data_IF_791840509011
#
_entry.id   IF_791840509011
#
_cell.length_a   1.000
_cell.length_b   1.000
_cell.length_c   1.000
_cell.angle_alpha   90.00
_cell.angle_beta   90.00
_cell.angle_gamma   90.00
#
_symmetry.space_group_name_H-M   'P 1'
#
loop_
_entity.id
_entity.type
_entity.pdbx_description
1 polymer ?
#
# COMPACT_ATOMS: atom_id res chain seq x y z
N UNK A 1 4.51 -10.78 -3.76
CA UNK A 1 5.79 -9.91 -4.59
C UNK A 1 5.33 -9.94 -5.66
N UNK A 2 5.84 -8.99 -6.74
CA UNK A 2 6.02 -10.05 -8.07
C UNK A 2 5.81 -8.17 -8.71
N UNK A 3 6.29 -7.60 -10.28
CA UNK A 3 6.63 -7.45 -10.95
C UNK A 3 5.15 -7.23 -11.31
N UNK A 4 4.60 -5.65 -11.71
CA UNK A 4 3.40 -5.33 -12.31
C UNK A 4 3.68 -4.59 -13.24
N UNK A 5 2.19 -4.07 -14.39
CA UNK A 5 2.17 -3.41 -15.55
C UNK A 5 1.21 -2.51 -15.39
N UNK A 6 1.09 -0.91 -15.58
CA UNK A 6 -0.56 -0.31 -15.70
C UNK A 6 -0.30 0.36 -17.25
N UNK A 7 -0.61 0.97 -17.47
CA UNK A 7 -0.69 1.77 -18.74
C UNK A 7 -1.28 3.19 -18.39
N UNK A 8 -0.01 3.55 -17.34
CA UNK A 8 0.35 4.62 -17.30
C UNK A 8 1.92 5.51 -17.82
N UNK A 9 1.64 7.02 -17.79
CA UNK A 9 3.22 7.62 -18.27
C UNK A 9 3.69 7.90 -17.11
N UNK A 10 5.14 7.49 -17.50
CA UNK A 10 6.04 7.61 -16.87
C UNK A 10 6.52 9.29 -15.66
N UNK A 11 6.38 8.97 -14.63
CA UNK A 11 6.45 10.57 -14.27
C UNK A 11 7.57 10.44 -12.79
N UNK A 12 7.27 11.59 -12.22
CA UNK A 12 8.29 11.49 -10.41
C UNK A 12 7.72 10.52 -9.50
N UNK A 13 5.98 10.13 -9.84
CA UNK A 13 5.16 9.04 -8.76
C UNK A 13 4.29 8.03 -9.35
N UNK A 14 4.40 7.17 -10.72
CA UNK A 14 3.96 7.13 -11.55
C UNK A 14 4.97 6.17 -12.64
N UNK A 15 5.09 4.61 -12.44
CA UNK A 15 5.70 4.43 -14.01
C UNK A 15 4.79 3.21 -14.25
N UNK A 16 4.70 2.76 -15.47
CA UNK A 16 4.20 1.92 -16.30
C UNK A 16 4.79 0.58 -15.88
N UNK A 17 5.43 0.47 -15.04
CA UNK A 17 5.90 -0.72 -14.96
C UNK A 17 6.47 -0.65 -13.04
N UNK A 18 5.95 -1.64 -12.07
CA UNK A 18 6.55 -1.52 -11.10
C UNK A 18 6.96 -2.89 -9.70
N UNK A 19 7.11 -2.81 -9.29
CA UNK A 19 6.98 -4.00 -7.72
C UNK A 19 5.52 -3.98 -6.89
N UNK A 20 4.89 -4.75 -7.24
CA UNK A 20 3.82 -5.21 -5.91
C UNK A 20 3.77 -6.24 -5.00
N UNK A 21 3.45 -5.70 -3.44
CA UNK A 21 3.02 -7.13 -2.73
C UNK A 21 1.68 -7.06 -2.67
N UNK A 22 1.17 -8.38 -2.79
CA UNK A 22 -0.26 -8.91 -2.25
C UNK A 22 -0.50 -9.08 -0.75
N UNK A 23 -0.99 -8.88 -0.71
CA UNK A 23 -1.73 -9.98 0.92
C UNK A 23 -3.26 -10.30 1.03
N UNK A 24 -3.27 -11.81 0.99
CA UNK A 24 -4.60 -12.08 1.26
C UNK A 24 -5.03 -13.24 2.54
N UNK A 25 -5.87 -12.43 3.23
CA UNK A 25 -6.11 -13.54 4.43
C UNK A 25 -7.59 -14.09 4.02
N UNK A 26 -8.01 -15.43 4.34
CA UNK A 26 -9.37 -16.15 4.30
C UNK A 26 -9.86 -16.87 5.49
N UNK A 27 -10.60 -16.45 6.46
CA UNK A 27 -10.99 -17.55 7.66
C UNK A 27 -12.41 -17.13 8.04
N UNK A 28 -12.31 -18.27 9.04
CA UNK A 28 -13.78 -17.70 9.59
C UNK A 28 -13.76 -16.38 10.26
N UNK A 29 -15.02 -15.20 10.27
CA UNK A 29 -15.19 -14.17 11.00
C UNK A 29 -14.22 -13.51 10.89
N UNK A 30 -13.58 -12.98 9.86
CA UNK A 30 -12.59 -11.85 9.35
C UNK A 30 -13.27 -10.73 9.04
N UNK A 31 -12.83 -9.61 9.61
CA UNK A 31 -13.52 -8.35 9.25
C UNK A 31 -12.91 -6.99 8.90
N UNK A 32 -13.13 -6.13 8.73
CA UNK A 32 -12.63 -4.93 8.14
C UNK A 32 -12.08 -4.49 9.10
N UNK A 33 -12.34 -4.64 10.66
CA UNK A 33 -11.56 -4.07 12.01
C UNK A 33 -9.74 -5.00 11.89
N UNK A 34 -10.02 -6.60 11.34
CA UNK A 34 -8.87 -6.66 11.39
C UNK A 34 -8.01 -6.60 9.83
N UNK A 35 -8.65 -6.26 8.89
CA UNK A 35 -7.98 -5.51 8.07
C UNK A 35 -6.94 -4.19 8.58
N UNK A 36 -7.69 -3.30 9.33
CA UNK A 36 -7.35 -1.68 10.01
C UNK A 36 -5.89 -2.35 10.72
N UNK A 37 -6.56 -3.36 11.76
CA UNK A 37 -4.99 -3.40 12.68
C UNK A 37 -3.99 -4.09 12.24
N UNK A 38 -3.88 -4.86 11.09
CA UNK A 38 -3.17 -5.66 9.91
C UNK A 38 -2.69 -4.04 9.31
N UNK A 39 -3.09 -3.40 8.68
CA UNK A 39 -2.31 -2.17 8.45
C UNK A 39 -1.92 -1.26 9.09
N UNK A 40 -2.69 -0.78 10.42
CA UNK A 40 -1.31 -0.36 11.36
C UNK A 40 -0.74 -0.78 12.03
N UNK A 41 -0.25 -1.92 11.99
CA UNK A 41 0.78 -2.56 12.43
C UNK A 41 2.39 -2.57 11.58
N UNK A 42 1.59 -2.88 10.35
CA UNK A 42 2.69 -2.35 8.86
C UNK A 42 2.72 -1.17 8.94
N UNK A 43 1.70 -0.21 9.18
CA UNK A 43 2.30 1.47 8.70
C UNK A 43 3.04 1.87 9.86
N UNK A 44 3.09 1.34 11.23
CA UNK A 44 4.31 1.50 12.16
C UNK A 44 5.46 0.61 12.61
N UNK A 45 5.36 -1.02 11.57
CA UNK A 45 6.39 -1.22 11.09
C UNK A 45 7.23 -0.83 9.80
N UNK A 46 6.61 0.12 9.16
CA UNK A 46 7.40 0.75 8.13
C UNK A 46 7.97 2.02 8.17
N UNK A 47 7.08 2.51 8.97
CA UNK A 47 6.83 4.34 9.05
C UNK A 47 7.41 5.00 10.16
N UNK A 48 7.43 3.94 11.60
CA UNK A 48 7.76 4.37 12.53
C UNK A 48 6.89 4.30 13.41
N UNK A 49 6.99 4.35 14.80
CA UNK A 49 5.53 4.34 15.58
C UNK A 49 4.69 5.15 15.80
N UNK A 50 3.17 5.27 16.16
CA UNK A 50 2.15 6.16 16.54
C UNK A 50 1.93 6.64 14.77
N UNK A 51 2.38 5.77 13.97
CA UNK A 51 1.65 5.83 12.75
C UNK A 51 -0.05 5.54 12.73
N UNK A 52 -0.83 6.38 12.33
CA UNK A 52 -2.01 5.81 12.22
C UNK A 52 -3.01 5.41 10.93
N UNK A 53 -3.64 4.79 10.31
CA UNK A 53 -4.13 4.78 9.09
C UNK A 53 -5.40 4.92 8.97
N UNK A 54 -6.08 5.82 7.87
CA UNK A 54 -7.54 5.60 7.31
C UNK A 54 -7.59 5.19 6.51
N UNK A 55 -9.24 5.13 6.39
CA UNK A 55 -9.94 4.32 5.35
C UNK A 55 -10.35 5.54 4.70
N UNK A 56 -10.61 5.84 2.84
CA UNK A 56 -11.32 6.21 2.35
C UNK A 56 -12.39 5.34 1.18
N UNK A 57 -13.10 5.73 0.86
CA UNK A 57 -14.12 5.03 -0.05
C UNK A 57 -13.67 4.63 -1.05
N UNK A 58 -13.67 3.35 -1.46
CA UNK A 58 -12.67 3.43 -3.32
C UNK A 58 -13.81 2.28 -4.06
N UNK A 59 -13.17 1.94 -5.29
CA UNK A 59 -13.94 0.40 -5.72
C UNK A 59 -13.31 0.05 -6.62
N UNK A 60 -12.98 -1.77 -6.15
CA UNK A 60 -12.83 -2.67 -6.62
C UNK A 60 -13.61 -3.95 -6.91
N UNK A 61 -13.56 -4.60 -8.20
CA UNK A 61 -14.23 -5.65 -8.66
C UNK A 61 -14.20 -6.42 -8.00
N UNK A 62 -13.45 -6.83 -6.89
CA UNK A 62 -12.72 -8.03 -6.04
C UNK A 62 -12.97 -7.98 -5.18
N UNK A 63 -12.82 -6.61 -4.20
CA UNK A 63 -13.57 -6.76 -2.63
C UNK A 63 -14.91 -5.56 -2.33
N UNK A 64 -15.40 -5.75 -1.53
CA UNK A 64 -16.89 -5.15 -0.83
C UNK A 64 -16.79 -4.96 0.56
N UNK A 65 -16.56 -4.20 1.51
CA UNK A 65 -16.16 -3.04 0.75
C UNK A 65 -14.90 -2.84 0.07
N UNK A 66 -14.43 -1.95 -0.74
CA UNK A 66 -13.14 -1.24 -1.22
C UNK A 66 -12.79 -0.39 -0.23
N UNK A 67 -11.40 0.16 -0.60
CA UNK A 67 -10.95 1.35 0.09
C UNK A 67 -9.44 1.48 -0.03
N UNK A 68 -9.44 3.09 -0.43
CA UNK A 68 -7.93 3.32 -0.24
C UNK A 68 -7.63 3.78 1.09
N UNK A 69 -6.21 3.44 1.44
CA UNK A 69 -5.54 3.49 2.52
C UNK A 69 -4.34 4.45 2.65
N UNK A 70 -4.91 5.46 3.58
CA UNK A 70 -3.81 6.76 3.93
C UNK A 70 -3.15 6.57 5.20
N UNK A 71 -2.05 6.99 4.82
CA UNK A 71 -1.08 6.69 6.28
C UNK A 71 -0.64 8.09 6.88
N UNK A 72 -0.90 8.43 8.36
CA UNK A 72 0.04 9.94 8.97
C UNK A 72 0.67 10.31 8.33
N UNK A 73 1.02 11.31 7.81
CA UNK A 73 2.63 11.53 6.93
C UNK A 73 3.43 11.45 7.94
N UNK A 74 4.89 10.54 7.50
CA UNK A 74 5.55 10.00 8.54
C UNK A 74 6.84 11.70 8.84
N UNK A 75 6.57 12.49 7.62
CA UNK A 75 7.67 13.79 7.53
C UNK A 75 7.35 14.56 8.28
N UNK A 76 5.75 15.21 8.72
CA UNK A 76 5.00 16.35 9.28
C UNK A 76 4.09 15.77 10.55
N UNK A 77 4.72 14.33 10.82
CA UNK A 77 3.57 14.00 12.03
C UNK A 77 1.93 14.05 11.56
N UNK A 78 1.25 14.20 10.86
CA UNK A 78 0.21 14.32 10.32
C UNK A 78 -0.04 15.86 10.30
N UNK A 79 0.51 16.82 10.67
CA UNK A 79 0.46 18.16 10.62
C UNK A 79 0.39 19.17 9.47
N UNK A 80 0.90 18.75 8.40
CA UNK A 80 0.86 19.10 7.15
C UNK A 80 1.97 19.43 6.29
N UNK A 81 2.46 19.41 5.10
CA UNK A 81 3.88 19.50 4.97
C UNK A 81 3.99 19.59 3.08
N UNK A 82 4.81 20.04 2.27
CA UNK A 82 5.14 19.96 1.00
C UNK A 82 4.86 18.64 0.51
N UNK A 83 5.35 17.48 0.88
CA UNK A 83 5.27 16.03 1.03
C UNK A 83 4.06 15.51 1.08
N UNK A 84 2.93 15.84 1.45
CA UNK A 84 1.88 15.34 1.86
C UNK A 84 0.94 16.31 1.10
N UNK A 85 1.03 17.46 0.78
CA UNK A 85 0.89 18.79 -0.05
C UNK A 85 -0.63 19.50 0.98
N UNK A 86 -0.04 19.18 2.65
CA UNK A 86 -1.09 20.28 3.46
C UNK A 86 -1.81 19.53 4.24
N UNK A 87 -2.06 17.84 3.23
CA UNK A 87 -3.24 16.90 4.27
C UNK A 87 -3.21 16.20 5.74
N UNK A 88 -1.56 16.29 5.74
CA UNK A 88 -0.97 15.58 7.03
C UNK A 88 -1.40 13.74 6.42
N UNK A 89 -1.76 13.59 5.02
CA UNK A 89 -2.16 11.97 4.73
C UNK A 89 -1.09 11.45 3.51
N UNK A 90 -0.83 10.69 3.46
CA UNK A 90 -0.70 10.45 1.86
C UNK A 90 -0.97 8.69 1.75
N UNK A 91 -1.73 8.59 0.63
CA UNK A 91 -2.22 6.93 0.05
C UNK A 91 -0.93 6.12 -0.31
N UNK A 92 -1.15 4.98 0.57
CA UNK A 92 -0.32 3.90 0.29
C UNK A 92 -0.55 2.77 -0.72
N UNK A 93 -2.47 2.57 -0.08
CA UNK A 93 -1.93 1.23 -1.05
C UNK A 93 -4.18 1.31 -1.23
N UNK A 94 -4.05 0.26 -2.25
CA UNK A 94 -5.69 -0.34 -1.90
C UNK A 94 -6.01 -1.36 -1.50
N UNK A 95 -7.38 -1.83 -0.53
CA UNK A 95 -7.47 -2.71 0.10
C UNK A 95 -8.99 -2.80 0.26
N UNK A 96 -9.71 -3.71 0.72
CA UNK A 96 -11.09 -3.91 1.14
C UNK A 96 -11.02 -5.83 1.55
N UNK A 97 -12.69 -6.16 2.03
CA UNK A 97 -12.83 -6.96 1.88
C UNK A 97 -13.09 -8.18 1.03
N UNK A 98 -12.68 -9.27 0.92
CA UNK A 98 -12.95 -10.15 -0.10
C UNK A 98 -14.19 -10.12 -0.92
N UNK A 99 -14.59 -9.96 -2.18
CA UNK A 99 -15.71 -9.67 -2.31
C UNK A 99 -16.24 -11.30 -2.23
N UNK A 100 -17.97 -12.00 -1.88
CA UNK A 100 -18.68 -12.82 -1.55
C UNK A 100 -18.22 -13.77 -3.40
N UNK A 101 -18.54 -13.24 -4.28
CA UNK A 101 -18.32 -14.05 -6.13
C UNK A 101 -16.96 -14.56 -5.94
N UNK A 102 -16.16 -14.12 -5.39
CA UNK A 102 -14.83 -14.21 -5.49
C UNK A 102 -14.13 -15.38 -4.76
N UNK A 103 -14.82 -15.38 -3.35
CA UNK A 103 -15.15 -16.64 -2.37
C UNK A 103 -15.71 -17.84 -3.09
N UNK A 104 -16.60 -17.63 -3.58
CA UNK A 104 -17.41 -18.55 -4.50
C UNK A 104 -16.62 -19.23 -5.08
N UNK A 105 -15.94 -18.39 -6.36
CA UNK A 105 -15.30 -18.52 -7.75
C UNK A 105 -13.92 -20.14 -7.08
N UNK A 106 -13.98 -20.01 -5.81
CA UNK A 106 -12.71 -20.22 -5.65
C UNK A 106 -13.04 -21.49 -4.43
N UNK A 107 -14.02 -21.58 -4.39
CA UNK A 107 -14.41 -22.87 -3.26
C UNK A 107 -14.78 -23.07 -1.94
N UNK A 108 -14.81 -21.55 -1.28
CA UNK A 108 -15.30 -20.41 -0.27
C UNK A 108 -16.32 -20.91 -0.16
N UNK A 109 -17.13 -20.92 0.85
CA UNK A 109 -18.79 -20.70 1.62
C UNK A 109 -18.59 -19.08 1.62
N UNK A 110 -19.22 -18.33 1.42
CA UNK A 110 -19.34 -16.90 2.05
C UNK A 110 -20.11 -16.91 3.09
N UNK A 111 -21.12 -17.46 3.47
CA UNK A 111 -21.91 -18.25 4.47
C UNK A 111 -20.92 -17.90 5.88
N UNK A 112 -19.75 -19.15 5.55
CA UNK A 112 -18.97 -19.25 6.50
C UNK A 112 -17.43 -18.97 6.48
N UNK A 113 -16.81 -18.06 5.43
CA UNK A 113 -15.74 -17.23 5.31
C UNK A 113 -15.77 -16.10 4.45
N UNK A 114 -14.87 -15.49 5.42
CA UNK A 114 -14.51 -14.11 4.86
C UNK A 114 -13.19 -14.09 4.87
N UNK A 115 -12.79 -12.46 4.39
CA UNK A 115 -11.31 -12.54 4.08
C UNK A 115 -11.29 -10.91 3.58
N UNK A 116 -9.98 -10.48 3.65
CA UNK A 116 -9.77 -9.05 3.08
C UNK A 116 -8.37 -9.68 2.66
N UNK A 117 -8.28 -8.49 1.55
CA UNK A 117 -6.70 -8.55 0.39
C UNK A 117 -6.25 -7.09 0.61
N UNK A 118 -5.22 -6.76 0.14
CA UNK A 118 -4.64 -5.57 0.18
C UNK A 118 -3.58 -5.68 -1.24
N UNK A 119 -2.89 -3.84 -1.65
CA UNK A 119 -1.85 -4.62 -2.56
C UNK A 119 -1.09 -3.61 -2.17
N UNK A 120 0.22 -3.18 -2.10
CA UNK A 120 1.30 -2.19 -2.04
C UNK A 120 1.83 -1.84 -2.64
N UNK A 121 2.11 -0.88 -3.54
CA UNK A 121 3.33 -0.66 -4.44
C UNK A 121 4.62 -0.31 -3.71
N UNK A 122 5.84 -1.19 -4.09
CA UNK A 122 7.16 -1.88 -3.07
C UNK A 122 8.01 -0.38 -3.06
N UNK A 123 8.43 0.37 -4.30
CA UNK A 123 8.56 1.75 -4.48
C UNK A 123 7.80 2.67 -4.06
N UNK A 124 6.43 2.75 -3.69
CA UNK A 124 6.18 3.56 -3.09
C UNK A 124 6.55 3.53 -1.54
N UNK A 125 6.50 2.38 -1.60
CA UNK A 125 7.13 2.50 0.49
C UNK A 125 8.33 2.78 0.90
N UNK A 126 9.36 2.23 -0.78
CA UNK A 126 10.73 2.53 -0.52
C UNK A 126 10.36 3.97 -0.42
N UNK A 127 10.03 5.06 -1.36
CA UNK A 127 10.09 6.16 -1.90
C UNK A 127 10.13 6.80 0.05
N UNK A 128 8.91 6.53 -0.18
CA UNK A 128 8.73 7.41 1.81
C UNK A 128 9.37 6.78 2.64
N UNK A 129 10.06 6.12 2.75
CA UNK A 129 10.80 5.05 3.89
C UNK A 129 12.38 6.03 3.87
N UNK A 130 12.79 6.26 2.57
CA UNK A 130 14.04 6.65 2.46
C UNK A 130 13.96 7.84 1.90
N UNK A 131 12.94 8.46 1.59
CA UNK A 131 12.87 10.37 1.15
C UNK A 131 13.51 9.84 -0.48
N UNK A 132 13.10 9.18 -1.09
CA UNK A 132 13.26 9.44 -3.05
C UNK A 132 12.19 9.83 -3.44
N UNK A 133 12.44 11.25 -4.49
CA UNK A 133 11.52 11.65 -4.44
C UNK A 133 10.79 11.37 -6.12
N UNK A 134 11.78 10.68 -6.87
CA UNK A 134 11.55 9.87 -8.11
C UNK A 134 11.75 8.30 -8.25
N UNK A 135 10.79 7.84 -8.20
CA UNK A 135 10.28 6.43 -8.78
C UNK A 135 11.35 5.73 -10.14
N UNK A 136 11.10 6.49 -11.24
CA UNK A 136 12.56 6.38 -12.05
C UNK A 136 13.45 6.04 -11.53
N UNK A 137 14.15 6.51 -10.42
CA UNK A 137 15.38 6.50 -10.08
C UNK A 137 15.78 4.62 -9.53
N UNK A 138 14.63 4.12 -9.25
CA UNK A 138 14.43 2.51 -9.18
C UNK A 138 15.13 1.69 -10.59
N UNK A 139 14.89 2.14 -11.63
CA UNK A 139 14.85 1.13 -13.30
C UNK A 139 15.75 1.84 -13.66
N UNK A 140 16.70 3.22 -13.72
CA UNK A 140 17.50 3.78 -14.51
C UNK A 140 19.01 3.15 -14.11
N UNK A 141 19.08 2.42 -12.98
CA UNK A 141 20.64 1.65 -12.71
C UNK A 141 21.57 2.96 -12.34
N UNK A 142 20.99 3.97 -12.12
CA UNK A 142 22.36 4.96 -11.74
C UNK A 142 22.91 4.76 -10.38
N UNK A 143 24.17 4.35 -11.02
CA UNK A 143 25.67 4.25 -9.78
C UNK A 143 25.12 5.03 -9.02
N UNK A 144 25.27 6.40 -9.15
CA UNK A 144 25.35 7.24 -8.57
C UNK A 144 24.03 7.10 -7.38
N UNK A 145 22.79 6.81 -7.88
CA UNK A 145 21.59 7.03 -6.79
C UNK A 145 21.86 5.66 -5.91
N UNK A 146 22.59 4.75 -6.27
CA UNK A 146 22.84 3.21 -5.85
C UNK A 146 23.58 3.24 -4.72
N UNK A 147 25.14 4.39 -5.00
CA UNK A 147 26.02 4.37 -3.82
C UNK A 147 25.32 5.08 -3.17
N UNK A 148 24.02 5.73 -2.49
CA UNK A 148 23.10 6.62 -1.84
C UNK A 148 22.70 5.59 -0.47
N UNK A 149 22.86 4.19 -0.81
CA UNK A 149 22.67 3.43 0.26
C UNK A 149 23.44 2.24 0.30
N UNK A 150 25.00 2.55 0.02
CA UNK A 150 25.58 1.89 0.84
C UNK A 150 26.39 1.86 2.16
N UNK A 151 25.18 2.59 2.83
CA UNK A 151 25.32 2.22 4.11
C UNK A 151 24.91 1.03 5.28
N UNK A 152 24.64 0.43 4.71
CA UNK A 152 24.39 -1.37 5.39
C UNK A 152 25.33 -1.78 5.52
N UNK A 153 25.68 -1.18 6.26
CA UNK A 153 26.77 -2.31 6.91
C UNK A 153 26.37 -2.94 8.02
#
# INVERSE_FOLDING_TARGET
PGKVYRRDDDDATHSHQFMQCEGLVVGENITLADLKGTLEYMASTMFGQGRTVRFRPSYFPFTEPSVEVDVSCPFCNGKGCNVCKGSGWIEILGAGMVHPNVLRMNGFDPEKYSGFAFGVGLERVAMLKYGIDDIRNFYTNDVRFLKTFDRFD
#
